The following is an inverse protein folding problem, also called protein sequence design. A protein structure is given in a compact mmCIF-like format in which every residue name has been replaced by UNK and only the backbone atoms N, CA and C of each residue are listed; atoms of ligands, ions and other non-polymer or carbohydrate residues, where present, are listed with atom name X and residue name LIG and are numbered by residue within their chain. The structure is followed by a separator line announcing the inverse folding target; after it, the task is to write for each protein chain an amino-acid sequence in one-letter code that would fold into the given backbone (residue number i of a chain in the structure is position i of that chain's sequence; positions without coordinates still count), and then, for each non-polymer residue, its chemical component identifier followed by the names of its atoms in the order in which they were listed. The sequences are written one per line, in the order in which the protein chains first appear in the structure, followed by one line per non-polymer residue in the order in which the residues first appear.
data_IF_538293695364
#
_entry.id   IF_538293695364
#
_cell.length_a   1.000
_cell.length_b   1.000
_cell.length_c   1.000
_cell.angle_alpha   90.00
_cell.angle_beta   90.00
_cell.angle_gamma   90.00
#
_symmetry.space_group_name_H-M   'P 1'
#
loop_
_entity.id
_entity.type
_entity.pdbx_description
1 polymer ?
#
# COMPACT_ATOMS: atom_id res chain seq x y z
N UNK A 1 8.61 -0.64 -14.42
CA UNK A 1 8.54 0.30 -15.26
C UNK A 1 7.23 0.20 -15.77
N UNK A 2 6.47 -1.08 -16.03
CA UNK A 2 5.11 -0.58 -16.47
C UNK A 2 4.04 -0.57 -15.78
N UNK A 3 3.90 -0.48 -14.74
CA UNK A 3 3.18 0.49 -14.03
C UNK A 3 3.43 1.66 -14.34
N UNK A 4 4.26 2.90 -14.43
CA UNK A 4 4.98 4.24 -14.59
C UNK A 4 4.27 4.19 -16.19
N UNK A 5 4.76 3.54 -16.90
CA UNK A 5 4.23 3.26 -18.53
C UNK A 5 2.44 3.20 -19.05
N UNK A 6 1.84 2.68 -17.84
CA UNK A 6 0.30 2.22 -18.22
C UNK A 6 -0.39 3.82 -17.08
N UNK A 7 0.50 4.43 -16.32
CA UNK A 7 0.00 5.70 -15.72
C UNK A 7 0.02 6.41 -16.95
N UNK A 8 1.52 6.75 -17.10
CA UNK A 8 1.63 8.17 -18.63
C UNK A 8 0.30 7.18 -19.69
N UNK A 9 0.59 6.57 -20.23
CA UNK A 9 -1.11 5.91 -20.64
C UNK A 9 -2.16 6.88 -21.10
N UNK A 10 -2.25 6.05 -19.36
CA UNK A 10 -4.13 6.75 -18.74
C UNK A 10 -3.78 8.23 -18.93
N UNK A 11 -2.80 8.58 -18.84
CA UNK A 11 -2.82 10.42 -18.50
C UNK A 11 -3.19 11.34 -19.84
N UNK A 12 -2.35 10.26 -20.94
CA UNK A 12 -2.16 10.63 -22.43
C UNK A 12 -4.21 10.19 -23.13
N UNK A 13 -4.91 9.64 -22.18
CA UNK A 13 -6.20 9.01 -23.00
C UNK A 13 -7.02 10.16 -21.92
N UNK A 14 -7.78 10.68 -22.57
CA UNK A 14 -9.12 11.78 -21.84
C UNK A 14 -10.33 11.16 -22.04
N UNK A 15 -9.91 9.63 -22.29
CA UNK A 15 -11.46 8.79 -21.52
C UNK A 15 -11.71 9.21 -19.92
N UNK A 16 -12.78 10.28 -19.07
CA UNK A 16 -12.91 9.82 -17.94
C UNK A 16 -12.91 8.49 -16.84
N UNK A 17 -13.31 7.66 -17.43
CA UNK A 17 -13.54 6.45 -16.73
C UNK A 17 -11.92 5.91 -17.06
N UNK A 18 -11.41 6.30 -17.35
CA UNK A 18 -9.65 5.30 -17.52
C UNK A 18 -9.02 6.50 -16.36
N UNK A 19 -8.51 5.75 -15.73
CA UNK A 19 -7.49 5.84 -14.78
C UNK A 19 -6.73 5.03 -13.67
N UNK A 20 -5.11 5.01 -13.67
CA UNK A 20 -4.03 4.33 -12.85
C UNK A 20 -3.74 4.70 -12.10
N UNK A 21 -3.54 3.57 -10.64
CA UNK A 21 -2.85 3.70 -9.83
C UNK A 21 -0.95 3.46 -10.04
N UNK A 22 -0.21 3.37 -8.97
CA UNK A 22 0.84 2.39 -9.08
C UNK A 22 0.53 1.36 -7.78
N UNK A 23 0.68 0.20 -8.88
CA UNK A 23 0.32 -1.15 -8.34
C UNK A 23 1.36 -1.64 -7.33
N UNK A 24 1.53 -2.27 -6.04
CA UNK A 24 2.13 -3.00 -5.35
C UNK A 24 1.99 -4.38 -4.81
N UNK A 25 2.64 -5.55 -5.01
CA UNK A 25 2.27 -6.66 -3.93
C UNK A 25 1.93 -6.71 -3.16
N UNK A 26 2.15 -7.52 -2.24
CA UNK A 26 2.07 -7.36 -0.72
C UNK A 26 3.38 -6.75 0.34
N UNK A 27 3.33 -6.01 1.14
CA UNK A 27 4.34 -5.30 1.68
C UNK A 27 5.96 -6.27 2.10
N UNK A 28 5.21 -7.37 2.68
CA UNK A 28 6.46 -8.05 2.89
C UNK A 28 7.32 -8.63 1.32
N UNK A 29 6.96 -8.32 0.44
CA UNK A 29 7.48 -9.12 -0.87
C UNK A 29 8.38 -7.59 -1.48
N UNK A 30 8.12 -6.43 -0.94
CA UNK A 30 8.87 -5.32 -1.11
C UNK A 30 9.73 -4.97 -0.42
N UNK A 31 11.12 -4.60 -0.95
CA UNK A 31 12.30 -4.03 0.07
C UNK A 31 12.22 -2.72 -0.54
N UNK A 32 13.03 -1.81 0.93
CA UNK A 32 12.82 -0.77 0.71
C UNK A 32 13.85 -0.14 -0.72
N UNK A 33 14.89 -0.80 -0.59
CA UNK A 33 15.05 -0.32 -2.34
C UNK A 33 13.88 -0.17 -3.02
N UNK A 34 13.19 -1.17 -3.19
CA UNK A 34 12.38 -1.32 -4.44
C UNK A 34 10.77 -0.02 -4.12
N UNK A 35 10.94 -0.02 -2.79
CA UNK A 35 10.11 1.18 -2.21
C UNK A 35 10.52 2.59 -3.29
N UNK A 36 11.48 2.68 -2.86
CA UNK A 36 12.54 3.86 -3.18
C UNK A 36 12.58 4.23 -4.65
N UNK A 37 12.60 3.00 -5.31
CA UNK A 37 12.38 2.88 -7.06
C UNK A 37 11.39 3.44 -7.25
N UNK A 38 10.02 2.47 -6.31
CA UNK A 38 8.63 3.12 -7.12
C UNK A 38 8.13 4.51 -7.00
N UNK A 39 8.65 4.87 -5.59
CA UNK A 39 8.46 6.73 -5.61
C UNK A 39 9.13 6.95 -6.70
N UNK A 40 10.51 6.69 -6.72
CA UNK A 40 11.10 7.69 -7.88
C UNK A 40 10.49 7.41 -9.20
N UNK A 41 9.90 6.42 -9.27
CA UNK A 41 9.07 5.93 -11.12
C UNK A 41 7.82 6.90 -10.99
N UNK A 42 7.16 6.99 -10.24
CA UNK A 42 6.06 7.40 -9.88
C UNK A 42 6.20 8.95 -9.76
N UNK A 43 7.05 9.54 -9.49
CA UNK A 43 7.18 11.00 -8.98
C UNK A 43 5.63 11.69 -8.44
N UNK A 44 5.56 11.20 -8.16
CA UNK A 44 4.20 12.21 -7.40
C UNK A 44 2.99 11.85 -7.95
N UNK A 45 3.28 11.21 -9.44
CA UNK A 45 1.67 11.30 -10.36
C UNK A 45 0.08 10.56 -10.19
N UNK A 46 0.40 9.58 -9.17
CA UNK A 46 -0.52 9.35 -8.28
C UNK A 46 -0.51 8.50 -7.36
N UNK A 47 -1.25 7.59 -6.65
CA UNK A 47 -1.42 7.45 -5.27
C UNK A 47 -1.15 5.93 -5.61
N UNK A 48 -0.67 4.82 -4.43
CA UNK A 48 -0.37 3.26 -4.71
C UNK A 48 -1.57 2.18 -4.14
N UNK A 49 -1.30 1.22 -4.74
CA UNK A 49 -2.10 0.18 -3.94
C UNK A 49 -1.41 -0.85 -3.88
N UNK A 50 -1.37 -1.40 -2.49
CA UNK A 50 -0.65 -2.09 -2.05
C UNK A 50 -1.41 -2.84 -0.60
N UNK A 51 -1.01 -4.50 -0.40
CA UNK A 51 -1.56 -5.24 0.58
C UNK A 51 -1.14 -5.20 1.25
N UNK A 52 -1.15 -4.62 2.78
CA UNK A 52 -0.39 -4.30 4.15
C UNK A 52 -1.03 -5.46 5.79
N UNK A 53 -0.47 -5.62 6.41
CA UNK A 53 -0.80 -6.34 7.37
C UNK A 53 -2.06 -7.55 7.07
N UNK A 54 -1.80 -7.98 6.61
CA UNK A 54 -2.88 -8.80 5.84
C UNK A 54 -2.73 -10.23 6.87
N UNK A 55 -1.70 -10.36 7.01
CA UNK A 55 -1.40 -12.18 8.26
C UNK A 55 -0.23 -10.90 8.88
N UNK A 56 -0.12 -11.57 10.27
CA UNK A 56 0.98 -11.30 11.32
C UNK A 56 2.47 -11.67 10.61
N UNK A 57 2.78 -12.41 9.70
CA UNK A 57 3.74 -12.92 9.25
C UNK A 57 4.38 -11.39 8.36
N UNK A 58 3.42 -10.33 7.78
CA UNK A 58 3.72 -9.18 7.26
C UNK A 58 4.30 -8.14 8.29
N UNK A 59 3.50 -8.29 9.40
CA UNK A 59 3.89 -7.48 10.83
C UNK A 59 5.22 -8.04 11.09
N UNK A 60 5.71 -9.48 11.46
CA UNK A 60 7.07 -9.78 12.02
C UNK A 60 8.21 -9.66 11.18
N UNK A 61 7.97 -9.67 9.68
CA UNK A 61 9.26 -9.41 8.55
C UNK A 61 9.17 -7.88 8.93
N UNK A 62 8.24 -7.21 8.67
CA UNK A 62 8.53 -5.42 9.01
C UNK A 62 9.36 -5.36 10.01
N UNK A 63 8.66 -5.71 10.99
CA UNK A 63 9.99 -5.53 11.81
C UNK A 63 11.08 -6.29 12.33
N UNK A 64 11.64 -7.40 12.15
CA UNK A 64 12.51 -8.36 11.66
C UNK A 64 13.75 -7.65 11.26
N UNK A 65 13.36 -7.10 9.71
CA UNK A 65 14.02 -6.78 8.63
C UNK A 65 14.54 -5.35 8.62
N UNK A 66 13.26 -4.44 9.25
CA UNK A 66 13.44 -2.89 9.32
C UNK A 66 12.72 -2.25 10.03
N UNK A 67 12.87 -3.08 11.33
CA UNK A 67 12.87 -2.23 12.46
C UNK A 67 11.26 -1.59 12.71
N UNK A 68 10.51 -1.60 11.89
CA UNK A 68 9.47 -0.47 11.25
C UNK A 68 7.86 -1.42 11.02
N UNK A 69 7.01 -1.23 11.82
CA UNK A 69 5.78 -1.57 11.25
C UNK A 69 5.14 -1.51 9.93
N UNK A 70 4.35 -2.33 9.58
CA UNK A 70 4.15 -2.13 7.74
C UNK A 70 3.96 -0.63 7.69
N UNK A 71 2.83 -0.15 7.85
CA UNK A 71 2.33 1.33 8.08
C UNK A 71 3.25 2.32 8.61
N UNK A 72 4.01 2.47 9.36
CA UNK A 72 5.26 3.10 9.50
C UNK A 72 6.14 3.07 8.49
N UNK A 73 6.52 1.91 8.13
CA UNK A 73 6.91 1.51 6.82
C UNK A 73 6.99 2.68 5.71
N UNK A 74 6.08 2.81 5.65
CA UNK A 74 5.16 2.90 4.27
C UNK A 74 5.33 4.78 4.22
N UNK A 75 5.32 5.27 5.40
CA UNK A 75 5.16 6.15 5.83
C UNK A 75 6.22 6.54 5.66
N UNK A 76 7.36 6.00 5.96
CA UNK A 76 8.79 6.45 6.12
C UNK A 76 9.09 6.88 4.45
N UNK A 77 8.78 6.37 3.83
CA UNK A 77 9.12 5.67 2.19
C UNK A 77 8.07 7.07 1.06
N UNK A 78 7.16 8.02 1.70
CA UNK A 78 6.54 8.34 1.42
C UNK A 78 5.12 8.14 0.61
N UNK A 79 5.23 6.56 0.61
CA UNK A 79 3.76 5.42 0.10
C UNK A 79 2.15 6.51 0.56
N UNK A 80 2.46 6.84 1.78
CA UNK A 80 0.76 7.14 1.89
C UNK A 80 -0.11 8.57 1.86
N UNK A 81 -1.18 8.45 1.85
CA UNK A 81 -1.50 9.84 1.36
C UNK A 81 -3.00 9.63 0.76
N UNK A 82 -3.77 10.70 0.40
CA UNK A 82 -5.14 10.98 -0.26
C UNK A 82 -5.51 9.55 -1.51
N UNK A 83 -4.51 9.10 -2.13
CA UNK A 83 -5.13 8.89 -3.07
C UNK A 83 -4.00 7.33 -3.64
N UNK A 84 -3.88 7.08 -1.96
CA UNK A 84 -3.13 5.60 -1.68
C UNK A 84 -4.14 4.63 -1.14
N UNK A 85 -4.34 3.29 -1.34
CA UNK A 85 -5.21 2.36 -1.32
C UNK A 85 -4.29 1.39 -0.51
N UNK A 86 -4.74 0.95 0.89
CA UNK A 86 -4.10 -0.01 1.15
C UNK A 86 -5.12 -1.73 1.69
N UNK A 87 -4.76 -2.43 0.87
CA UNK A 87 -5.52 -4.15 1.19
C UNK A 87 -5.62 -4.04 2.35
N UNK A 88 -6.81 -4.68 3.31
CA UNK A 88 -7.08 -5.52 4.12
C UNK A 88 -6.38 -4.99 5.69
N UNK A 89 -5.09 -4.62 6.09
CA UNK A 89 -5.00 -3.93 7.63
C UNK A 89 -5.59 -4.47 8.43
N UNK A 90 -5.81 -5.57 8.48
CA UNK A 90 -6.25 -6.48 9.57
C UNK A 90 -5.20 -6.09 11.02
N UNK A 91 -3.55 -6.65 10.75
CA UNK A 91 -2.86 -6.56 12.10
C UNK A 91 -2.88 -5.37 12.22
N UNK A 92 -3.02 -3.75 11.95
CA UNK A 92 -2.61 -2.59 12.43
C UNK A 92 -2.76 -1.97 13.63
N UNK A 93 -1.57 -1.21 14.41
CA UNK A 93 -1.92 -1.21 15.71
C UNK A 93 -2.57 0.21 15.79
N UNK A 94 -2.91 0.61 16.93
CA UNK A 94 -4.02 2.43 17.42
C UNK A 94 -2.38 3.11 16.33
N UNK A 95 -1.51 3.23 16.92
CA UNK A 95 -0.47 4.31 16.09
C UNK A 95 -0.70 4.53 14.59
N UNK A 96 -0.52 3.13 14.72
CA UNK A 96 -0.58 2.99 12.35
C UNK A 96 -2.23 3.40 11.98
N UNK A 97 -3.29 3.32 12.62
CA UNK A 97 -4.56 3.76 12.56
C UNK A 97 -4.61 4.93 12.89
N UNK A 98 -3.85 5.90 13.37
CA UNK A 98 -3.68 7.17 13.75
C UNK A 98 -2.78 7.79 11.89
N UNK A 99 -1.83 6.97 12.10
CA UNK A 99 -0.93 7.31 10.59
C UNK A 99 -2.07 7.13 9.35
N UNK A 100 -2.97 6.36 9.40
CA UNK A 100 -3.87 6.50 7.92
C UNK A 100 -4.56 7.18 7.91
N UNK A 101 -5.24 7.83 9.05
CA UNK A 101 -6.19 8.61 9.43
C UNK A 101 -5.36 10.04 9.33
N UNK A 102 -4.43 10.40 10.07
CA UNK A 102 -3.35 11.80 9.56
C UNK A 102 -3.48 11.70 8.12
N UNK A 103 -2.70 10.70 7.46
CA UNK A 103 -2.61 10.62 6.02
C UNK A 103 -3.80 10.79 5.09
N UNK A 104 -4.58 10.63 5.39
CA UNK A 104 -6.03 10.55 4.62
C UNK A 104 -5.95 9.28 3.66
N UNK A 105 -5.37 8.18 3.85
CA UNK A 105 -5.15 7.05 3.03
C UNK A 105 -5.88 6.25 3.13
N UNK A 106 -6.30 5.70 1.72
CA UNK A 106 -7.96 4.80 1.79
C UNK A 106 -7.65 3.48 2.32
N UNK A 107 -8.47 2.67 3.23
CA UNK A 107 -8.65 1.21 3.83
C UNK A 107 -9.25 0.49 2.80
N UNK A 108 -9.14 -0.42 2.29
CA UNK A 108 -10.05 -1.59 1.62
C UNK A 108 -9.99 -3.19 2.45
N UNK A 109 -11.57 -3.23 2.92
CA UNK A 109 -11.27 -4.27 3.28
C UNK A 109 -11.75 -5.57 2.15
N UNK A 110 -11.22 -6.51 2.39
CA UNK A 110 -11.06 -7.94 1.39
C UNK A 110 -12.12 -8.60 2.07
N UNK A 111 -13.22 -9.14 2.66
CA UNK A 111 -13.33 -9.89 3.91
C UNK A 111 -13.55 -11.65 3.34
N UNK A 112 -14.01 -11.51 1.40
CA UNK A 112 -13.89 -12.71 1.43
C UNK A 112 -12.67 -13.46 0.84
N UNK A 113 -11.41 -13.04 0.90
CA UNK A 113 -10.05 -13.33 1.15
C UNK A 113 -9.79 -13.10 2.43
N UNK A 114 -9.59 -12.26 3.56
CA UNK A 114 -9.94 -12.68 4.63
C UNK A 114 -10.23 -14.33 5.51
N UNK A 115 -12.00 -14.20 5.35
CA UNK A 115 -12.09 -15.36 5.68
C UNK A 115 -11.80 -16.66 5.34
N UNK A 116 -11.27 -16.67 3.90
CA UNK A 116 -10.55 -17.84 3.19
C UNK A 116 -8.85 -18.22 3.82
N UNK A 117 -8.30 -16.89 3.79
CA UNK A 117 -7.20 -17.39 4.51
C UNK A 117 -7.12 -17.55 6.14
N UNK A 118 -8.20 -17.29 6.49
CA UNK A 118 -8.61 -17.69 7.93
C UNK A 118 -7.60 -16.69 8.86
N UNK A 119 -7.33 -15.21 8.52
CA UNK A 119 -6.57 -14.04 8.51
C UNK A 119 -6.87 -13.42 9.46
N UNK A 120 -8.24 -13.48 10.15
CA UNK A 120 -9.05 -12.22 10.69
C UNK A 120 -9.62 -11.86 10.29
N UNK A 121 -10.23 -10.28 11.08
CA UNK A 121 -11.26 -9.49 10.59
C UNK A 121 -10.91 -8.38 11.04
N UNK A 122 -11.25 -7.30 9.96
CA UNK A 122 -10.91 -5.69 9.78
C UNK A 122 -11.27 -5.26 10.77
N UNK A 123 -10.65 -4.03 11.77
CA UNK A 123 -11.20 -3.58 12.63
C UNK A 123 -11.63 -2.09 12.45
#
# INVERSE_FOLDING_TARGET
QENADFITECKKNKDPMLAAMFGGHALFTISDKTFDRMVAANNGRTGYHIHVSEGMNDVYDSLQNYGRRPVQRLQDHGILGPKTILGHCIHVNTAEMEIIQETGTMVVNNPESNMGNAIGICR
#
